data_IF_145089166674
#
_entry.id   IF_145089166674
#
_cell.length_a   1.000
_cell.length_b   1.000
_cell.length_c   1.000
_cell.angle_alpha   90.00
_cell.angle_beta   90.00
_cell.angle_gamma   90.00
#
_symmetry.space_group_name_H-M   'P 1'
#
loop_
_entity.id
_entity.type
_entity.pdbx_description
1 polymer ?
#
# COMPACT_ATOMS: atom_id res chain seq x y z
N UNK A 1 -24.32 11.78 3.61
CA UNK A 1 -23.58 10.59 3.19
C UNK A 1 -22.49 10.22 4.09
N UNK A 2 -23.26 8.43 4.27
CA UNK A 2 -21.51 7.86 5.08
C UNK A 2 -20.18 7.58 4.03
N UNK A 3 -19.56 8.51 5.10
CA UNK A 3 -18.21 8.29 4.98
C UNK A 3 -17.59 6.98 5.35
N UNK A 4 -16.73 6.39 4.59
CA UNK A 4 -16.23 4.62 4.86
C UNK A 4 -15.73 5.31 6.30
N UNK A 5 -15.22 4.17 7.60
CA UNK A 5 -14.92 4.69 8.15
C UNK A 5 -12.98 4.43 8.53
N UNK A 6 -12.77 5.33 7.70
CA UNK A 6 -11.18 4.68 7.11
C UNK A 6 -10.46 5.46 6.63
N UNK A 7 -9.33 5.66 7.21
CA UNK A 7 -8.22 6.21 5.94
C UNK A 7 -7.40 5.51 5.55
N UNK A 8 -7.41 6.11 4.07
CA UNK A 8 -6.59 5.05 3.18
C UNK A 8 -5.34 5.68 2.42
N UNK A 9 -3.87 5.36 2.70
CA UNK A 9 -2.57 5.33 2.35
C UNK A 9 -2.41 4.54 0.97
N UNK A 10 -1.81 5.11 0.07
CA UNK A 10 -1.31 4.45 -1.34
C UNK A 10 -0.18 4.99 -2.02
N UNK A 11 0.92 4.15 -2.38
CA UNK A 11 2.69 4.74 -2.53
C UNK A 11 2.30 4.07 -3.92
N UNK A 12 2.14 4.84 -4.96
CA UNK A 12 2.44 4.87 -6.46
C UNK A 12 3.92 5.06 -6.76
N UNK A 13 4.18 4.33 -7.81
CA UNK A 13 5.55 4.34 -8.19
C UNK A 13 6.16 4.79 -10.10
N UNK A 14 6.29 5.95 -9.83
CA UNK A 14 6.69 6.17 -11.35
C UNK A 14 7.98 5.65 -11.59
N UNK A 15 7.92 4.12 -12.24
CA UNK A 15 8.96 3.26 -12.53
C UNK A 15 9.82 3.91 -13.72
N UNK A 16 9.48 4.40 -14.47
CA UNK A 16 9.91 5.50 -15.64
C UNK A 16 11.22 6.83 -15.22
N UNK A 17 10.45 7.36 -14.32
CA UNK A 17 11.29 8.70 -13.78
C UNK A 17 12.09 8.03 -12.59
N UNK A 18 12.10 6.60 -12.15
CA UNK A 18 12.99 6.30 -10.65
C UNK A 18 13.79 5.56 -11.60
N UNK A 19 13.81 4.41 -13.07
CA UNK A 19 15.09 3.99 -13.85
C UNK A 19 15.85 4.89 -14.44
N UNK A 20 15.07 5.95 -14.50
CA UNK A 20 16.06 7.36 -15.59
C UNK A 20 16.63 8.28 -14.71
N UNK A 21 16.82 7.81 -12.98
CA UNK A 21 17.26 8.99 -11.94
C UNK A 21 17.92 8.11 -11.08
N UNK A 22 17.78 6.90 -10.98
CA UNK A 22 18.46 5.69 -9.99
C UNK A 22 18.75 4.72 -10.29
N UNK A 23 20.39 3.89 -10.61
CA UNK A 23 20.67 3.09 -10.54
C UNK A 23 20.21 1.88 -9.42
N UNK A 24 20.08 2.25 -7.67
CA UNK A 24 19.72 1.66 -7.07
C UNK A 24 18.55 0.65 -6.52
N UNK A 25 17.95 1.56 -7.70
CA UNK A 25 16.26 1.12 -7.87
C UNK A 25 15.80 0.40 -9.12
N UNK A 26 16.74 -0.31 -9.89
CA UNK A 26 16.71 -0.97 -10.91
C UNK A 26 16.07 -2.58 -10.92
N UNK A 27 16.49 -3.12 -9.76
CA UNK A 27 15.51 -4.59 -9.59
C UNK A 27 14.30 -4.08 -9.15
N UNK A 28 13.56 -4.79 -9.24
CA UNK A 28 12.23 -4.67 -8.66
C UNK A 28 11.79 -5.69 -7.35
N UNK A 29 12.51 -6.44 -7.01
CA UNK A 29 12.66 -6.52 -5.31
C UNK A 29 13.02 -5.46 -4.76
N UNK A 30 14.20 -4.59 -4.82
CA UNK A 30 14.55 -3.49 -4.19
C UNK A 30 13.57 -2.58 -3.95
N UNK A 31 13.11 -2.46 -5.36
CA UNK A 31 11.96 -1.60 -5.63
C UNK A 31 10.33 -1.68 -5.10
N UNK A 32 10.09 -3.44 -4.72
CA UNK A 32 9.37 -3.19 -3.77
C UNK A 32 9.69 -3.26 -2.23
N UNK A 33 10.84 -4.02 -1.67
CA UNK A 33 11.09 -3.17 -0.76
C UNK A 33 11.08 -1.99 0.16
N UNK A 34 11.46 -0.94 -1.23
CA UNK A 34 11.71 0.45 -0.72
C UNK A 34 10.27 1.10 -0.92
N UNK A 35 8.93 0.57 -1.87
CA UNK A 35 7.88 0.71 -1.32
C UNK A 35 7.02 0.48 -0.07
N UNK A 36 7.13 -1.03 -0.07
CA UNK A 36 6.73 -0.92 1.68
C UNK A 36 6.83 -0.49 2.34
N UNK A 37 8.62 0.03 2.60
CA UNK A 37 9.14 0.75 3.40
C UNK A 37 8.19 2.23 3.85
N UNK A 38 8.31 2.72 2.51
CA UNK A 38 6.88 3.99 2.54
C UNK A 38 5.58 3.96 3.19
N UNK A 39 5.35 2.53 2.43
CA UNK A 39 3.75 2.31 3.50
C UNK A 39 3.94 2.56 4.59
N UNK A 40 4.91 1.54 4.93
CA UNK A 40 5.18 1.45 6.38
C UNK A 40 5.22 2.71 7.59
N UNK A 41 6.06 3.92 6.65
CA UNK A 41 6.34 5.25 7.45
C UNK A 41 4.85 5.79 7.21
N UNK A 42 4.45 6.15 6.24
CA UNK A 42 3.14 6.36 6.28
C UNK A 42 1.96 6.15 7.50
N UNK A 43 1.93 4.69 7.60
CA UNK A 43 1.12 4.13 7.72
C UNK A 43 1.53 4.32 10.18
N UNK A 44 2.86 4.11 10.19
CA UNK A 44 3.49 4.38 11.34
C UNK A 44 2.88 5.99 11.83
N UNK A 45 3.07 6.70 10.82
CA UNK A 45 3.48 8.49 10.94
C UNK A 45 1.78 8.67 11.50
N UNK A 46 0.45 7.97 10.89
CA UNK A 46 -0.66 8.00 10.84
C UNK A 46 -0.90 7.82 12.41
N UNK A 47 -0.63 6.72 12.53
CA UNK A 47 -0.99 6.07 14.27
C UNK A 47 0.13 6.92 15.40
N UNK A 48 1.13 7.37 15.01
CA UNK A 48 2.27 8.33 16.15
C UNK A 48 0.62 9.59 15.97
N UNK A 49 0.57 9.89 14.93
CA UNK A 49 -0.53 11.47 14.79
C UNK A 49 -1.77 11.64 15.38
N UNK A 50 -1.95 10.16 15.62
CA UNK A 50 -3.61 9.74 16.28
C UNK A 50 -3.13 9.08 17.62
N UNK A 51 -2.39 8.97 17.85
CA UNK A 51 -1.59 8.36 19.54
C UNK A 51 -2.15 7.19 19.48
N UNK A 52 -2.37 6.12 18.74
CA UNK A 52 -3.18 4.48 18.66
C UNK A 52 -2.13 3.65 18.07
N UNK A 53 -2.14 2.72 18.17
CA UNK A 53 -1.25 1.28 17.96
C UNK A 53 -2.48 0.44 17.06
N UNK A 54 -1.44 -0.16 16.10
CA UNK A 54 -1.87 -0.80 14.77
C UNK A 54 -1.30 -2.67 14.79
N UNK A 55 -2.14 -3.53 14.39
CA UNK A 55 -1.80 -4.65 13.66
C UNK A 55 -2.03 -4.43 12.57
N UNK A 56 -0.67 -4.83 11.89
CA UNK A 56 -0.77 -4.63 10.36
C UNK A 56 -0.87 -6.13 9.47
N UNK A 57 -2.40 -6.18 9.07
CA UNK A 57 -2.51 -7.39 7.99
C UNK A 57 -2.50 -7.11 6.16
N UNK A 58 -1.28 -8.01 6.05
CA UNK A 58 -1.19 -8.21 4.46
C UNK A 58 -2.27 -9.13 3.75
N UNK A 59 -2.28 -9.23 2.61
CA UNK A 59 -2.64 -10.21 1.75
C UNK A 59 -1.49 -11.33 1.34
N UNK A 60 -1.44 -12.46 1.41
CA UNK A 60 -0.71 -13.57 1.55
C UNK A 60 -0.51 -13.71 -0.14
N UNK A 61 -1.61 -13.23 -0.79
CA UNK A 61 -1.41 -13.07 -2.37
C UNK A 61 -0.90 -12.52 -3.06
N UNK A 62 0.06 -11.23 -2.63
CA UNK A 62 0.70 -10.28 -3.14
C UNK A 62 2.04 -10.43 -3.86
N UNK A 63 2.32 -11.86 -4.12
CA UNK A 63 2.45 -12.32 -5.69
C UNK A 63 2.63 -13.89 -5.99
N UNK A 64 2.50 -14.29 -7.34
CA UNK A 64 2.62 -15.87 -7.86
C UNK A 64 3.40 -16.46 -7.84
N UNK A 65 3.57 -16.88 -6.51
CA UNK A 65 4.26 -17.88 -6.07
C UNK A 65 4.27 -18.33 -4.77
N UNK A 66 3.54 -19.01 -4.36
CA UNK A 66 2.78 -19.82 -2.66
C UNK A 66 3.94 -19.89 -1.82
N UNK A 67 4.86 -18.92 -1.27
CA UNK A 67 5.78 -19.71 -0.66
C UNK A 67 7.30 -19.16 -0.41
N UNK A 68 7.47 -18.38 -1.64
CA UNK A 68 9.09 -17.41 -1.30
C UNK A 68 8.15 -15.74 -1.21
N UNK A 69 7.32 -15.70 -1.12
CA UNK A 69 6.77 -13.98 -1.23
C UNK A 69 6.48 -13.78 0.16
N UNK A 70 5.44 -14.62 1.48
CA UNK A 70 5.48 -14.41 2.34
C UNK A 70 6.61 -13.95 3.07
N UNK A 71 7.78 -14.75 3.42
CA UNK A 71 8.88 -14.36 4.15
C UNK A 71 9.71 -12.91 3.64
N UNK A 72 9.29 -12.61 2.54
CA UNK A 72 10.29 -11.44 2.33
C UNK A 72 9.50 -10.48 2.79
N UNK A 73 8.41 -10.24 2.91
CA UNK A 73 7.65 -9.03 3.24
C UNK A 73 7.98 -9.47 4.63
N UNK A 74 7.73 -10.36 5.50
CA UNK A 74 7.98 -10.44 7.08
C UNK A 74 9.67 -10.53 7.10
N UNK A 75 10.04 -10.39 6.37
CA UNK A 75 11.91 -9.72 6.52
C UNK A 75 11.82 -8.41 6.52
N UNK A 76 11.59 -7.98 5.34
CA UNK A 76 11.17 -6.69 4.90
C UNK A 76 10.88 -5.82 6.48
N UNK A 77 9.94 -6.22 6.87
CA UNK A 77 8.92 -5.83 8.29
C UNK A 77 9.88 -5.54 9.22
N UNK A 78 10.44 -7.30 9.67
CA UNK A 78 11.66 -7.10 10.72
C UNK A 78 12.89 -6.66 10.71
N UNK A 79 13.33 -5.72 9.44
CA UNK A 79 14.30 -5.74 9.40
C UNK A 79 14.12 -3.87 9.53
N UNK A 80 12.98 -2.96 8.98
CA UNK A 80 12.44 -1.77 9.30
C UNK A 80 11.94 -1.63 10.89
N UNK A 81 11.78 -2.63 11.19
CA UNK A 81 11.44 -2.21 12.90
C UNK A 81 12.28 -2.26 13.29
N UNK A 82 13.76 -3.20 13.05
CA UNK A 82 15.00 -2.69 13.82
C UNK A 82 15.69 -1.66 13.22
N UNK A 83 15.59 -1.25 12.02
CA UNK A 83 16.34 0.36 11.41
C UNK A 83 15.15 1.41 12.74
N UNK A 84 14.09 1.29 13.08
CA UNK A 84 13.52 2.25 14.03
C UNK A 84 14.16 2.40 15.31
N UNK A 85 14.65 1.28 15.84
CA UNK A 85 15.27 0.65 17.52
C UNK A 85 13.69 0.16 17.74
N UNK A 86 12.84 -0.44 17.47
CA UNK A 86 11.41 -0.63 17.88
C UNK A 86 10.69 0.73 18.34
N UNK A 87 10.97 1.78 17.90
CA UNK A 87 10.07 2.92 18.01
C UNK A 87 8.98 3.26 16.26
N UNK A 88 7.85 2.35 16.73
CA UNK A 88 6.59 2.25 16.10
C UNK A 88 5.67 1.75 16.56
N UNK A 89 4.52 2.03 16.05
CA UNK A 89 3.01 2.04 16.67
C UNK A 89 2.67 0.52 16.33
N UNK A 90 3.66 -0.08 16.15
CA UNK A 90 2.70 -1.16 15.24
C UNK A 90 2.80 -2.40 16.55
N UNK A 91 1.69 -3.33 16.77
CA UNK A 91 1.78 -4.43 18.68
C UNK A 91 2.50 -5.10 18.03
N UNK A 92 2.40 -5.92 16.76
CA UNK A 92 2.98 -7.59 16.37
C UNK A 92 3.72 -7.06 15.43
N UNK A 93 4.09 -8.76 14.79
CA UNK A 93 4.28 -8.91 13.87
C UNK A 93 3.33 -9.00 12.33
N UNK A 94 3.57 -8.82 10.90
CA UNK A 94 2.10 -8.87 10.01
C UNK A 94 1.30 -10.20 10.30
N UNK A 95 0.05 -9.91 10.15
CA UNK A 95 -0.61 -10.73 10.56
C UNK A 95 -1.08 -11.36 8.87
N UNK A 96 -0.60 -12.60 8.19
CA UNK A 96 -0.82 -12.52 6.83
C UNK A 96 -2.41 -13.57 6.42
N UNK A 97 -3.27 -12.99 5.50
CA UNK A 97 -4.51 -13.54 5.76
C UNK A 97 -4.45 -13.37 3.61
N UNK A 98 -5.01 -13.89 3.54
CA UNK A 98 -5.88 -14.14 1.76
C UNK A 98 -7.12 -13.11 1.78
N UNK A 99 -7.11 -12.24 1.01
CA UNK A 99 -8.63 -11.42 1.34
C UNK A 99 -9.31 -11.74 0.64
N UNK A 100 -10.07 -12.94 0.43
CA UNK A 100 -11.19 -13.75 0.63
C UNK A 100 -12.04 -14.26 1.72
N UNK A 101 -10.99 -14.15 3.12
CA UNK A 101 -11.26 -14.40 3.96
C UNK A 101 -11.43 -12.97 4.70
N UNK A 102 -10.73 -12.03 4.49
CA UNK A 102 -10.86 -10.69 5.74
C UNK A 102 -11.06 -9.53 4.59
N UNK A 103 -12.38 -8.96 5.19
CA UNK A 103 -12.93 -7.46 4.67
C UNK A 103 -11.88 -6.60 4.43
N UNK A 104 -10.97 -6.38 5.27
CA UNK A 104 -10.44 -4.94 5.33
C UNK A 104 -9.40 -5.11 4.58
N UNK A 105 -8.97 -6.67 4.23
CA UNK A 105 -8.03 -6.92 2.61
C UNK A 105 -8.48 -6.95 1.44
N UNK A 106 -10.17 -7.26 1.55
CA UNK A 106 -11.06 -6.80 0.24
C UNK A 106 -10.84 -5.50 -0.06
N UNK A 107 -10.96 -4.48 0.82
CA UNK A 107 -11.09 -3.24 0.75
C UNK A 107 -9.97 -2.53 0.17
N UNK A 108 -8.99 -2.96 1.13
CA UNK A 108 -7.23 -2.64 0.19
C UNK A 108 -7.28 -3.02 -1.22
N UNK A 109 -7.40 -4.05 -1.60
CA UNK A 109 -7.28 -4.77 -2.80
C UNK A 109 -8.68 -3.67 -3.93
N UNK A 110 -9.36 -3.69 -3.31
CA UNK A 110 -10.40 -2.55 -4.13
C UNK A 110 -10.36 -1.07 -4.30
N UNK A 111 -9.59 -0.66 -3.44
CA UNK A 111 -8.97 0.65 -3.47
C UNK A 111 -7.97 1.08 -4.19
N UNK A 112 -6.87 -0.67 -4.22
CA UNK A 112 -5.63 -0.45 -4.96
C UNK A 112 -6.21 -0.75 -6.60
N UNK A 113 -7.15 -1.07 -6.54
CA UNK A 113 -7.56 -1.32 -8.02
C UNK A 113 -8.30 -0.10 -8.42
N UNK A 114 -9.70 0.87 -8.00
CA UNK A 114 -9.85 2.08 -8.00
C UNK A 114 -8.56 3.12 -8.99
N UNK A 115 -7.67 3.23 -7.71
CA UNK A 115 -6.03 3.72 -7.84
C UNK A 115 -5.22 3.89 -9.24
N UNK A 116 -5.38 2.03 -9.41
CA UNK A 116 -4.95 1.68 -10.53
C UNK A 116 -5.51 2.05 -11.79
N UNK A 117 -6.73 1.80 -11.87
CA UNK A 117 -7.18 2.45 -13.08
C UNK A 117 -7.73 3.80 -13.28
N UNK A 118 -7.50 4.77 -11.99
CA UNK A 118 -7.23 6.04 -12.49
C UNK A 118 -6.15 6.32 -12.85
N UNK A 119 -5.21 6.00 -12.69
CA UNK A 119 -3.73 6.21 -12.79
C UNK A 119 -3.39 5.79 -14.49
N UNK A 120 -3.57 5.06 -14.41
CA UNK A 120 -3.60 4.25 -15.71
C UNK A 120 -3.96 5.01 -17.23
N UNK A 121 -4.63 6.26 -16.98
CA UNK A 121 -5.78 6.67 -18.05
C UNK A 121 -6.22 6.07 -18.98
N UNK A 122 -6.76 4.71 -18.64
CA UNK A 122 -7.92 4.08 -19.09
C UNK A 122 -9.09 4.83 -19.37
N UNK A 123 -9.09 4.99 -20.62
CA UNK A 123 -10.33 5.64 -21.80
C UNK A 123 -11.42 5.25 -20.59
N UNK A 124 -12.22 6.53 -20.83
CA UNK A 124 -13.96 6.12 -20.46
C UNK A 124 -14.71 4.78 -21.61
N UNK A 125 -14.30 4.07 -21.24
CA UNK A 125 -15.56 2.90 -21.79
C UNK A 125 -16.77 3.14 -21.08
N UNK A 126 -17.97 2.84 -21.62
CA UNK A 126 -19.17 3.51 -20.58
C UNK A 126 -19.13 2.00 -19.31
N UNK A 127 -18.41 1.25 -19.15
CA UNK A 127 -18.10 0.11 -18.05
C UNK A 127 -17.56 0.28 -17.51
N UNK A 128 -17.40 1.61 -16.80
CA UNK A 128 -16.20 2.36 -15.77
C UNK A 128 -16.45 3.28 -15.35
N UNK A 129 -18.25 4.25 -15.40
CA UNK A 129 -18.89 4.59 -14.83
C UNK A 129 -18.89 4.69 -12.79
N UNK A 130 -19.22 3.42 -12.82
CA UNK A 130 -19.59 3.14 -11.22
C UNK A 130 -18.19 3.52 -10.56
N UNK A 131 -17.33 2.98 -11.60
CA UNK A 131 -15.93 3.03 -10.89
C UNK A 131 -14.99 4.06 -10.16
N UNK A 132 -15.02 5.41 -11.37
CA UNK A 132 -14.99 6.66 -11.67
C UNK A 132 -15.99 7.33 -9.83
N UNK A 133 -17.11 6.89 -10.22
CA UNK A 133 -17.86 7.75 -8.63
C UNK A 133 -18.00 7.11 -7.86
N UNK A 134 -17.02 5.80 -7.41
CA UNK A 134 -16.50 5.15 -6.37
C UNK A 134 -14.89 5.47 -5.94
N UNK A 135 -14.37 6.20 -7.01
CA UNK A 135 -13.30 6.86 -6.75
C UNK A 135 -13.17 7.78 -6.29
N UNK A 136 -14.58 8.79 -6.75
CA UNK A 136 -14.39 10.49 -6.66
C UNK A 136 -15.18 10.53 -5.15
N UNK A 137 -16.14 9.29 -4.51
CA UNK A 137 -16.77 9.26 -3.21
C UNK A 137 -15.30 8.88 -2.13
N UNK A 138 -14.27 8.25 -2.67
CA UNK A 138 -12.82 8.03 -1.86
C UNK A 138 -11.80 8.51 -2.07
N UNK A 139 -11.81 9.98 -3.17
CA UNK A 139 -10.82 10.45 -3.20
C UNK A 139 -10.28 11.72 -2.36
N UNK A 140 -11.13 12.03 -1.17
CA UNK A 140 -10.80 12.83 -0.48
C UNK A 140 -10.08 12.42 0.97
N UNK A 141 -10.50 10.60 0.74
CA UNK A 141 -9.34 9.96 1.67
C UNK A 141 -8.42 9.36 1.45
N UNK A 142 -8.02 9.22 0.04
CA UNK A 142 -7.11 8.20 0.02
C UNK A 142 -5.68 9.65 0.06
N UNK A 143 -4.40 9.45 0.95
CA UNK A 143 -3.45 10.13 0.44
C UNK A 143 -2.67 8.72 -0.18
N UNK A 144 -2.51 10.17 -1.50
CA UNK A 144 -1.59 9.29 -2.22
C UNK A 144 -0.08 9.48 -2.52
N UNK A 145 0.71 9.06 -2.04
CA UNK A 145 2.26 9.32 -2.14
C UNK A 145 2.83 9.11 -3.11
N UNK A 146 3.04 9.89 -4.10
CA UNK A 146 3.72 9.50 -5.63
C UNK A 146 4.94 9.58 -5.42
N UNK A 147 6.16 8.69 -6.32
CA UNK A 147 7.79 8.58 -5.95
C UNK A 147 8.05 8.31 -7.45
N UNK A 148 9.04 9.50 -7.80
CA UNK A 148 9.93 10.49 -7.05
C UNK A 148 8.39 11.57 -6.72
N UNK A 149 8.84 11.80 -5.11
CA UNK A 149 8.06 13.55 -4.44
C UNK A 149 8.30 14.20 -6.09
N UNK A 150 6.71 14.87 -6.20
CA UNK A 150 6.87 16.11 -7.21
C UNK A 150 7.23 17.40 -6.26
#
# INVERSE_FOLDING_TARGET
>A
MNKIPCHISSIIVNKKLLYENRELLKDDITLYRFTFYRLLKELDSFLKSSNESGILFLDSRSTHSTGKQDDRLVRAYREWVKSRKHDCNFVEQPWLGASQFYVGLQLADYVACLISLKTQNIQKDDRNFGFLEAFDILKDKIHLVEIPEN
#
